data_IF_139197833906
#
_entry.id   IF_139197833906
#
_cell.length_a   1.000
_cell.length_b   1.000
_cell.length_c   1.000
_cell.angle_alpha   90.00
_cell.angle_beta   90.00
_cell.angle_gamma   90.00
#
_symmetry.space_group_name_H-M   'P 1'
#
loop_
_entity.id
_entity.type
_entity.pdbx_description
1 polymer ?
#
# COMPACT_ATOMS: atom_id res chain seq x y z
N UNK A 1 -17.34 12.05 -22.57
CA UNK A 1 -17.63 11.96 -21.20
C UNK A 1 -17.96 10.62 -20.59
N UNK A 2 -18.18 9.69 -21.17
CA UNK A 2 -18.40 8.39 -20.81
C UNK A 2 -16.96 7.67 -20.05
N UNK A 3 -16.04 7.42 -21.05
CA UNK A 3 -15.09 6.98 -21.29
C UNK A 3 -14.03 7.11 -19.99
N UNK A 4 -13.99 8.68 -19.40
CA UNK A 4 -13.21 9.20 -18.37
C UNK A 4 -14.00 8.57 -16.83
N UNK A 5 -15.40 8.68 -16.52
CA UNK A 5 -15.84 7.76 -15.60
C UNK A 5 -15.38 6.61 -15.18
N UNK A 6 -15.21 6.19 -16.32
CA UNK A 6 -14.95 4.36 -16.21
C UNK A 6 -13.46 4.45 -15.38
N UNK A 7 -12.34 4.95 -16.25
CA UNK A 7 -10.92 5.52 -15.90
C UNK A 7 -10.70 6.04 -14.21
N UNK A 8 -11.63 6.93 -13.77
CA UNK A 8 -11.48 7.74 -12.66
C UNK A 8 -12.24 6.59 -11.53
N UNK A 9 -12.82 5.91 -11.93
CA UNK A 9 -13.40 4.79 -10.82
C UNK A 9 -12.32 3.81 -10.67
N UNK A 10 -11.25 2.92 -11.66
CA UNK A 10 -10.08 2.61 -11.94
C UNK A 10 -9.82 2.95 -11.06
N UNK A 11 -9.21 4.00 -10.99
CA UNK A 11 -7.94 4.58 -10.78
C UNK A 11 -8.34 4.57 -8.94
N UNK A 12 -9.30 5.36 -8.56
CA UNK A 12 -9.67 5.45 -7.25
C UNK A 12 -9.55 3.57 -6.61
N UNK A 13 -10.20 2.93 -7.33
CA UNK A 13 -10.43 1.21 -6.83
C UNK A 13 -8.87 0.88 -6.93
N UNK A 14 -8.29 1.05 -7.76
CA UNK A 14 -6.68 0.63 -7.63
C UNK A 14 -6.20 1.20 -6.39
N UNK A 15 -6.20 2.61 -6.26
CA UNK A 15 -5.43 3.31 -4.93
C UNK A 15 -5.65 2.77 -4.24
N UNK A 16 -7.42 2.28 -3.85
CA UNK A 16 -7.37 1.72 -2.70
C UNK A 16 -6.82 0.49 -2.24
N UNK A 17 -7.29 -0.30 -3.23
CA UNK A 17 -6.74 -1.68 -3.56
C UNK A 17 -5.14 -1.85 -3.16
N UNK A 18 -4.23 -0.70 -3.59
CA UNK A 18 -2.78 -0.90 -3.13
C UNK A 18 -2.78 -0.14 -1.88
N UNK A 19 -3.68 0.55 -1.19
CA UNK A 19 -3.40 1.45 0.09
C UNK A 19 -3.74 -0.08 1.29
N UNK A 20 -4.57 -0.47 0.48
CA UNK A 20 -4.68 -1.85 1.93
C UNK A 20 -3.89 -2.91 1.72
N UNK A 21 -3.15 -3.28 0.73
CA UNK A 21 -1.95 -3.78 0.64
C UNK A 21 -0.87 -3.56 1.42
N UNK A 22 -0.77 -2.27 1.05
CA UNK A 22 0.54 -1.73 2.00
C UNK A 22 0.06 -1.38 3.65
N UNK A 23 -0.77 -1.31 3.95
CA UNK A 23 -1.23 -1.51 5.27
C UNK A 23 -1.29 -2.78 5.38
N UNK A 24 -1.50 -3.61 5.05
CA UNK A 24 -1.97 -4.69 5.37
C UNK A 24 -0.27 -5.73 5.25
N UNK A 25 0.75 -5.40 4.46
CA UNK A 25 2.27 -5.77 4.63
C UNK A 25 3.09 -5.11 5.84
N UNK A 26 2.79 -3.77 6.05
CA UNK A 26 3.60 -2.93 6.83
C UNK A 26 2.81 -3.55 8.24
N UNK A 27 2.04 -3.94 8.69
CA UNK A 27 1.16 -4.17 9.86
C UNK A 27 1.87 -5.72 9.98
N UNK A 28 1.60 -6.24 9.62
CA UNK A 28 2.19 -7.84 9.40
C UNK A 28 4.04 -7.98 9.84
N UNK A 29 4.95 -6.94 8.70
CA UNK A 29 6.12 -6.67 8.76
C UNK A 29 5.98 -6.28 11.08
N UNK A 30 5.39 -5.24 11.33
CA UNK A 30 5.32 -5.28 13.00
C UNK A 30 5.34 -5.84 13.49
N UNK A 31 4.05 -6.86 13.15
CA UNK A 31 3.89 -8.31 13.94
C UNK A 31 5.18 -9.26 14.08
N UNK A 32 6.08 -8.78 13.18
CA UNK A 32 6.80 -10.28 13.01
C UNK A 32 8.01 -9.61 13.74
N UNK A 33 8.41 -8.53 13.36
CA UNK A 33 9.60 -8.00 13.86
C UNK A 33 9.31 -7.83 16.24
N UNK A 34 8.26 -7.20 16.23
CA UNK A 34 7.76 -7.43 17.52
C UNK A 34 8.02 -8.78 18.00
N UNK A 35 7.89 -9.84 17.50
CA UNK A 35 7.42 -11.08 17.93
C UNK A 35 9.27 -11.87 17.73
N UNK A 36 10.10 -11.17 17.12
CA UNK A 36 10.97 -11.78 16.70
C UNK A 36 12.31 -11.38 17.95
N UNK A 37 11.77 -9.88 18.92
CA UNK A 37 11.96 -9.27 20.06
C UNK A 37 11.24 -9.74 21.33
N UNK A 38 10.97 -10.61 20.91
CA UNK A 38 10.03 -11.87 22.25
C UNK A 38 9.10 -10.92 22.95
N UNK A 39 8.54 -9.95 22.13
CA UNK A 39 7.29 -8.96 21.84
C UNK A 39 5.73 -9.69 21.50
N UNK A 40 4.56 -10.12 22.34
CA UNK A 40 3.39 -9.96 21.76
C UNK A 40 3.00 -8.73 20.69
N UNK A 41 2.62 -9.33 19.41
CA UNK A 41 1.89 -8.14 18.57
C UNK A 41 0.24 -8.36 18.40
N UNK A 42 -0.43 -7.37 18.22
CA UNK A 42 -1.56 -7.14 18.23
C UNK A 42 -2.00 -6.26 17.07
N UNK A 43 -2.25 -6.97 15.79
CA UNK A 43 -2.36 -5.69 14.70
C UNK A 43 -4.08 -5.68 14.60
N UNK A 44 -4.35 -4.45 14.65
CA UNK A 44 -5.90 -4.11 14.04
C UNK A 44 -6.11 -3.47 12.48
N UNK A 45 -6.97 -3.71 11.87
CA UNK A 45 -6.85 -3.25 10.60
C UNK A 45 -8.36 -2.68 10.18
N UNK A 46 -8.27 -1.39 9.77
CA UNK A 46 -9.77 -0.98 9.80
C UNK A 46 -10.19 -1.69 8.59
N UNK A 47 -11.58 -1.39 9.02
CA UNK A 47 -12.75 -2.08 7.47
C UNK A 47 -12.24 -1.32 6.49
N UNK A 48 -11.62 -0.73 5.65
CA UNK A 48 -11.05 -0.13 4.53
C UNK A 48 -9.94 -0.47 4.23
N UNK A 49 -9.02 -1.13 5.30
CA UNK A 49 -7.20 -0.99 5.08
C UNK A 49 -6.96 0.33 4.84
N UNK A 50 -7.28 1.36 5.50
CA UNK A 50 -6.41 2.38 4.99
C UNK A 50 -5.59 3.09 6.55
N UNK A 51 -5.60 1.56 6.93
CA UNK A 51 -4.99 2.00 8.59
C UNK A 51 -4.78 0.81 9.14
N UNK A 52 -4.22 0.77 9.79
CA UNK A 52 -3.62 -0.52 10.61
C UNK A 52 -3.69 -0.35 12.30
N UNK A 53 -3.03 -0.73 13.38
CA UNK A 53 -2.28 -0.46 14.38
C UNK A 53 -1.86 -1.74 15.34
N UNK A 54 -0.77 -2.22 15.11
CA UNK A 54 0.31 -3.03 15.63
C UNK A 54 0.95 -2.73 16.86
N UNK A 55 0.41 -2.95 18.17
CA UNK A 55 1.33 -2.49 19.27
C UNK A 55 2.42 -3.76 19.96
N UNK A 56 3.16 -3.65 20.01
CA UNK A 56 4.35 -4.64 21.18
C UNK A 56 4.65 -4.31 22.45
N UNK A 57 4.63 -5.21 23.35
CA UNK A 57 4.69 -5.44 24.56
C UNK A 57 6.24 -5.01 25.19
N UNK A 58 7.36 -4.92 24.26
CA UNK A 58 8.33 -4.58 24.62
C UNK A 58 8.61 -2.80 24.38
N UNK A 59 9.94 -2.77 25.15
CA UNK A 59 10.25 -1.22 24.96
C UNK A 59 10.90 -1.08 23.64
N UNK A 60 11.72 -2.13 23.65
CA UNK A 60 12.84 -2.84 22.03
C UNK A 60 11.60 -2.78 21.26
N UNK A 61 10.98 -3.59 20.93
CA UNK A 61 10.37 -3.69 19.95
C UNK A 61 9.29 -2.58 19.55
N UNK A 62 8.92 -1.73 20.51
CA UNK A 62 8.57 -0.60 20.29
C UNK A 62 9.25 0.62 19.45
N UNK A 63 10.78 0.43 20.28
CA UNK A 63 11.55 1.77 19.21
C UNK A 63 12.10 1.11 17.27
N UNK A 64 11.95 -0.04 17.58
CA UNK A 64 11.57 -1.19 16.02
C UNK A 64 11.15 -0.57 15.34
N UNK A 65 9.87 -0.61 16.07
CA UNK A 65 8.03 -0.52 15.33
C UNK A 65 8.43 1.04 14.88
N UNK A 66 9.16 2.03 15.53
CA UNK A 66 9.05 3.74 14.73
C UNK A 66 9.77 3.69 13.57
N UNK A 67 11.23 2.77 13.90
CA UNK A 67 12.15 2.94 12.29
C UNK A 67 11.29 2.25 11.44
N UNK A 68 10.56 1.53 11.70
CA UNK A 68 10.32 0.51 10.73
C UNK A 68 8.71 1.05 10.31
N UNK A 69 7.99 1.87 10.71
CA UNK A 69 6.93 2.80 10.38
C UNK A 69 7.76 3.41 9.28
N UNK A 70 8.56 4.30 9.71
CA UNK A 70 9.55 5.59 8.68
C UNK A 70 9.89 4.88 7.55
N UNK A 71 10.67 3.82 7.09
CA UNK A 71 11.65 2.81 6.31
C UNK A 71 10.79 2.52 5.28
N UNK A 72 9.31 1.35 5.71
CA UNK A 72 8.47 0.98 4.97
C UNK A 72 7.56 1.34 4.52
N UNK A 73 6.97 2.75 5.04
CA UNK A 73 6.03 3.96 4.66
C UNK A 73 7.01 4.31 3.56
N UNK A 74 8.17 4.56 3.50
CA UNK A 74 9.35 5.59 2.33
C UNK A 74 8.82 4.39 1.61
N UNK A 75 9.57 3.19 1.46
CA UNK A 75 9.86 2.17 0.25
C UNK A 75 8.28 1.92 -0.40
N UNK A 76 7.21 1.83 0.49
CA UNK A 76 6.20 1.37 -0.31
C UNK A 76 5.45 2.66 -1.03
N UNK A 77 5.64 3.49 -0.50
CA UNK A 77 5.20 4.68 -1.04
C UNK A 77 5.92 5.54 -2.49
N UNK A 78 7.45 4.32 -2.82
CA UNK A 78 8.10 4.63 -4.09
C UNK A 78 7.60 3.45 -4.89
N UNK A 79 6.95 1.89 -4.17
CA UNK A 79 6.78 1.02 -5.19
C UNK A 79 5.68 1.41 -5.84
N UNK A 80 5.00 1.65 -5.05
CA UNK A 80 3.54 2.16 -5.05
C UNK A 80 3.44 3.21 -6.14
N UNK A 81 4.16 4.41 -6.22
CA UNK A 81 4.47 5.29 -7.19
C UNK A 81 4.80 4.95 -8.32
N UNK A 82 5.74 3.86 -8.93
CA UNK A 82 6.33 3.63 -9.99
C UNK A 82 5.57 2.64 -10.61
N UNK A 83 4.59 1.44 -9.46
CA UNK A 83 3.61 0.77 -9.97
C UNK A 83 2.25 1.70 -10.70
N UNK A 84 1.54 2.66 -10.08
CA UNK A 84 0.41 3.27 -10.73
C UNK A 84 1.11 4.06 -11.69
N UNK A 85 2.66 5.03 -11.87
CA UNK A 85 3.10 5.18 -12.99
C UNK A 85 3.41 4.35 -14.46
N UNK A 86 3.87 2.37 -13.93
CA UNK A 86 3.53 1.92 -15.18
C UNK A 86 2.44 1.28 -15.70
N UNK A 87 1.69 1.41 -15.19
CA UNK A 87 -0.46 0.97 -15.35
C UNK A 87 -0.69 2.18 -15.61
N UNK A 88 -0.88 3.38 -15.46
CA UNK A 88 -1.06 4.48 -16.06
C UNK A 88 -0.64 4.89 -17.67
N UNK A 89 0.84 4.67 -18.02
CA UNK A 89 1.50 4.75 -18.90
C UNK A 89 0.59 3.48 -19.55
N UNK A 90 0.21 2.52 -19.39
CA UNK A 90 0.04 1.45 -20.18
C UNK A 90 -1.15 1.53 -21.11
N UNK A 91 -1.94 2.19 -19.67
CA UNK A 91 -3.33 2.18 -20.30
C UNK A 91 -3.13 3.31 -21.00
N UNK A 92 -2.29 4.37 -21.56
CA UNK A 92 -2.01 5.39 -22.23
C UNK A 92 -1.85 5.02 -23.41
N UNK A 93 -0.70 4.69 -23.89
CA UNK A 93 -0.09 2.88 -24.82
C UNK A 93 -1.16 2.33 -25.13
N UNK A 94 -2.26 1.84 -24.47
CA UNK A 94 -3.24 0.69 -24.78
C UNK A 94 -4.00 1.67 -25.92
N UNK A 95 -4.67 2.97 -25.43
CA UNK A 95 -5.68 3.82 -25.63
C UNK A 95 -5.27 4.51 -26.91
N UNK A 96 -3.69 4.66 -27.42
CA UNK A 96 -3.16 5.83 -28.61
C UNK A 96 -3.25 4.54 -29.14
N UNK A 97 -3.05 3.22 -29.17
CA UNK A 97 -3.10 2.33 -29.99
C UNK A 97 -4.01 1.88 -30.81
N UNK A 98 -5.33 1.73 -30.01
CA UNK A 98 -6.84 1.75 -30.31
C UNK A 98 -6.97 2.59 -31.95
N UNK A 99 -6.35 3.64 -30.96
CA UNK A 99 -7.11 5.10 -31.77
C UNK A 99 -6.39 5.45 -32.98
N UNK A 100 -5.37 4.64 -33.23
CA UNK A 100 -4.64 4.91 -34.46
C UNK A 100 -5.01 3.95 -35.06
N UNK A 101 -6.07 3.07 -34.82
CA UNK A 101 -6.12 1.68 -36.01
C UNK A 101 -7.44 1.69 -36.37
N UNK A 102 -8.37 2.70 -35.54
CA UNK A 102 -9.73 3.15 -36.02
C UNK A 102 -9.88 3.96 -37.22
#
# INVERSE_FOLDING_TARGET
MKHYFFDIVLLIIMFLFVNGLHTYFHESIHAHICESFGGSATTKYSVLMQGGSTSCTTNEGRQYHIINDIVSYTASIIVITIFMGMVFLSILFAKKRILNHS
#
